data_IF_865303643010
#
_entry.id   IF_865303643010
#
_cell.length_a   1.000
_cell.length_b   1.000
_cell.length_c   1.000
_cell.angle_alpha   90.00
_cell.angle_beta   90.00
_cell.angle_gamma   90.00
#
_symmetry.space_group_name_H-M   'P 1'
#
loop_
_entity.id
_entity.type
_entity.pdbx_description
1 polymer ?
#
# COMPACT_ATOMS: atom_id res chain seq x y z
N UNK A 1 2.35 -18.75 1.02
CA UNK A 1 1.91 -18.46 -0.42
C UNK A 1 1.26 -17.35 -0.45
N UNK A 2 1.88 -16.30 -2.14
CA UNK A 2 1.33 -14.98 -2.10
C UNK A 2 0.14 -14.88 -2.37
N UNK A 3 -0.95 -14.09 -1.89
CA UNK A 3 -2.42 -14.12 -2.31
C UNK A 3 -2.59 -12.63 -2.78
N UNK A 4 -1.69 -12.33 -3.91
CA UNK A 4 -1.68 -10.94 -4.62
C UNK A 4 -3.38 -11.42 -6.01
N UNK A 5 -4.01 -10.39 -6.19
CA UNK A 5 -4.76 -10.44 -7.20
C UNK A 5 -4.37 -9.19 -7.57
N UNK A 6 -4.41 -8.93 -8.73
CA UNK A 6 -3.85 -7.33 -9.95
C UNK A 6 -5.02 -7.96 -10.75
N UNK A 7 -6.08 -6.42 -10.74
CA UNK A 7 -7.25 -6.29 -11.89
C UNK A 7 -6.69 -5.13 -12.33
N UNK A 8 -6.70 -4.61 -13.68
CA UNK A 8 -6.30 -3.59 -14.38
C UNK A 8 -7.59 -3.12 -15.07
N UNK A 9 -7.83 -2.00 -15.32
CA UNK A 9 -8.49 -1.56 -16.54
C UNK A 9 -7.94 -1.23 -17.33
N UNK A 10 -8.19 -0.53 -18.77
CA UNK A 10 -7.73 -0.51 -20.44
C UNK A 10 -6.93 0.80 -19.84
N UNK A 11 -6.61 1.61 -19.24
CA UNK A 11 -5.84 2.90 -18.70
C UNK A 11 -4.50 2.02 -18.75
N UNK A 12 -4.22 1.06 -18.07
CA UNK A 12 -3.06 0.67 -18.09
C UNK A 12 -2.49 -0.45 -18.78
N UNK A 13 -1.23 -0.05 -19.37
CA UNK A 13 -0.51 -1.08 -20.26
C UNK A 13 -0.56 -2.47 -19.97
N UNK A 14 0.01 -3.24 -20.78
CA UNK A 14 0.22 -4.88 -20.11
C UNK A 14 1.37 -5.00 -19.95
N UNK A 15 2.17 -4.47 -20.14
CA UNK A 15 4.11 -4.66 -19.73
C UNK A 15 4.12 -3.77 -18.60
N UNK A 16 3.27 -2.38 -18.20
CA UNK A 16 2.80 -1.96 -16.84
C UNK A 16 2.41 -2.67 -15.97
N UNK A 17 1.55 -3.22 -16.18
CA UNK A 17 0.79 -4.31 -15.45
C UNK A 17 1.48 -5.80 -14.69
N UNK A 18 2.34 -6.11 -15.49
CA UNK A 18 4.12 -7.04 -15.23
C UNK A 18 4.45 -6.50 -13.96
N UNK A 19 4.75 -5.46 -14.66
CA UNK A 19 5.75 -4.25 -13.46
C UNK A 19 4.94 -4.35 -12.33
N UNK A 20 3.81 -4.00 -12.06
CA UNK A 20 3.05 -4.22 -10.73
C UNK A 20 3.46 -5.19 -10.44
N UNK A 21 3.22 -6.58 -11.05
CA UNK A 21 2.96 -7.35 -10.00
C UNK A 21 4.19 -7.96 -9.80
N UNK A 22 5.27 -7.55 -10.10
CA UNK A 22 6.74 -7.87 -9.78
C UNK A 22 7.39 -6.83 -8.65
N UNK A 23 6.46 -5.55 -8.77
CA UNK A 23 6.59 -4.78 -7.30
C UNK A 23 5.88 -5.19 -6.52
N UNK A 24 4.75 -5.36 -6.55
CA UNK A 24 3.40 -5.59 -5.36
C UNK A 24 4.56 -7.12 -4.76
N UNK A 25 4.83 -7.75 -5.56
CA UNK A 25 5.61 -9.17 -5.29
C UNK A 25 6.62 -9.18 -4.17
N UNK A 26 7.08 -8.09 -4.64
CA UNK A 26 9.04 -7.88 -4.00
C UNK A 26 8.46 -6.59 -2.58
N UNK A 27 7.16 -6.24 -2.77
CA UNK A 27 6.75 -5.06 -1.80
C UNK A 27 6.27 -6.64 -0.12
N UNK A 28 5.26 -7.11 -0.75
CA UNK A 28 5.19 -8.54 -0.38
C UNK A 28 6.09 -9.03 0.67
N UNK A 29 7.35 -9.59 -0.26
CA UNK A 29 8.65 -10.19 0.90
C UNK A 29 8.98 -9.29 1.34
N UNK A 30 9.46 -8.18 1.23
CA UNK A 30 9.95 -6.83 1.59
C UNK A 30 9.10 -6.91 3.31
N UNK A 31 8.08 -6.42 3.48
CA UNK A 31 7.00 -7.07 4.66
C UNK A 31 6.52 -8.12 5.28
N UNK A 32 7.07 -9.24 5.08
CA UNK A 32 6.57 -10.28 5.54
C UNK A 32 5.31 -10.38 5.26
N UNK A 33 4.64 -10.00 4.68
CA UNK A 33 2.99 -9.98 4.13
C UNK A 33 2.76 -11.54 3.44
N UNK A 34 3.99 -12.48 2.29
CA UNK A 34 3.75 -13.20 1.72
C UNK A 34 3.39 -14.36 2.97
N UNK A 35 3.49 -14.61 4.40
CA UNK A 35 3.59 -15.39 5.55
C UNK A 35 1.59 -14.93 5.90
N UNK A 36 0.98 -13.83 5.63
CA UNK A 36 0.33 -13.83 6.24
C UNK A 36 -1.32 -14.77 5.49
N UNK A 37 -1.44 -15.01 6.01
CA UNK A 37 -3.03 -15.62 5.21
C UNK A 37 -4.13 -14.58 4.44
N UNK A 38 -3.50 -13.18 5.04
CA UNK A 38 -4.64 -11.73 4.61
C UNK A 38 -4.20 -12.21 3.15
N UNK A 39 -5.28 -11.97 2.15
CA UNK A 39 -5.06 -11.61 0.74
C UNK A 39 -4.88 -9.99 0.36
N UNK A 40 -4.16 -10.09 -0.74
CA UNK A 40 -4.12 -7.63 -1.34
C UNK A 40 -4.61 -8.52 -2.70
N UNK A 41 -5.52 -7.43 -2.48
CA UNK A 41 -6.51 -6.98 -3.76
C UNK A 41 -5.71 -6.15 -4.31
N UNK A 42 -4.74 -5.67 -6.00
CA UNK A 42 -4.68 -3.98 -6.12
C UNK A 42 -5.73 -4.25 -7.38
N UNK A 43 -6.02 -3.08 -7.12
CA UNK A 43 -7.02 -2.79 -8.53
C UNK A 43 -6.14 -1.54 -9.04
N UNK A 44 -6.16 -1.46 -10.47
CA UNK A 44 -5.33 -0.38 -11.43
C UNK A 44 -6.17 0.22 -11.89
N UNK A 45 -6.73 1.57 -11.16
CA UNK A 45 -7.83 2.47 -11.69
C UNK A 45 -7.41 3.35 -12.53
N UNK A 46 -8.44 3.87 -13.47
CA UNK A 46 -8.22 4.83 -14.49
C UNK A 46 -7.88 6.58 -13.33
N UNK A 47 -7.66 7.77 -14.33
CA UNK A 47 -6.92 8.89 -13.63
C UNK A 47 -7.74 9.21 -12.51
N UNK A 48 -7.44 9.80 -11.34
CA UNK A 48 -8.10 10.11 -10.29
C UNK A 48 -7.62 11.39 -9.53
N UNK A 49 -8.31 12.15 -9.23
CA UNK A 49 -7.29 13.49 -8.20
C UNK A 49 -6.09 12.89 -6.69
N UNK A 50 -6.23 11.37 -6.58
CA UNK A 50 -5.83 10.88 -5.78
C UNK A 50 -4.83 10.16 -6.40
N UNK A 51 -3.79 9.73 -5.65
CA UNK A 51 -2.61 8.51 -6.38
C UNK A 51 -2.95 7.35 -6.45
N UNK A 52 -3.61 7.03 -5.22
CA UNK A 52 -3.85 5.44 -4.01
C UNK A 52 -4.20 5.57 -3.04
N UNK A 53 -4.61 4.60 -2.50
CA UNK A 53 -5.33 4.36 -1.31
C UNK A 53 -4.99 3.08 -1.06
N UNK A 54 -5.07 2.83 0.08
CA UNK A 54 -5.84 1.58 0.93
C UNK A 54 -6.77 0.78 1.71
N UNK A 55 -7.48 -0.27 2.02
CA UNK A 55 -8.88 -0.43 2.67
C UNK A 55 -8.64 -1.81 3.32
N UNK A 56 -8.71 -1.85 4.55
CA UNK A 56 -8.80 -3.03 5.32
C UNK A 56 -10.27 -3.11 5.74
N UNK A 57 -10.70 -4.30 5.05
CA UNK A 57 -11.55 -5.14 5.16
C UNK A 57 -11.61 -6.33 6.06
N UNK A 58 -10.72 -6.63 6.86
CA UNK A 58 -10.66 -7.52 7.55
C UNK A 58 -10.22 -8.88 6.96
N UNK A 59 -11.11 -9.25 6.12
CA UNK A 59 -10.69 -11.11 5.31
C UNK A 59 -10.16 -10.68 3.79
N UNK A 60 -9.87 -9.09 3.91
CA UNK A 60 -8.89 -8.72 2.73
C UNK A 60 -8.27 -7.50 2.69
N UNK A 61 -7.09 -7.01 2.29
CA UNK A 61 -6.78 -5.66 1.77
C UNK A 61 -7.30 -5.50 0.65
N UNK A 62 -7.53 -4.26 0.33
CA UNK A 62 -7.40 -3.73 -0.97
C UNK A 62 -6.60 -2.56 -1.40
N UNK A 63 -5.85 -2.61 -2.24
CA UNK A 63 -5.13 -0.52 -2.97
C UNK A 63 -5.23 -0.76 -3.91
N UNK A 64 -5.78 0.31 -4.26
CA UNK A 64 -6.13 0.79 -5.40
C UNK A 64 -4.93 2.07 -5.87
N UNK A 65 -4.74 1.81 -6.98
CA UNK A 65 -3.90 2.51 -8.06
C UNK A 65 -4.46 3.59 -9.12
N UNK A 66 -4.36 4.50 -9.23
CA UNK A 66 -5.04 5.86 -10.45
C UNK A 66 -3.75 5.73 -10.90
N UNK A 67 -4.43 5.95 -12.57
CA UNK A 67 -3.39 6.12 -13.76
C UNK A 67 -2.61 7.29 -13.74
N UNK A 68 -1.09 6.82 -13.01
CA UNK A 68 -0.15 8.45 -12.92
C UNK A 68 1.49 7.31 -13.27
N UNK A 69 2.10 8.65 -13.49
CA UNK A 69 3.14 8.14 -13.55
C UNK A 69 4.16 7.63 -11.80
N UNK A 70 3.60 8.50 -11.03
CA UNK A 70 3.74 8.10 -9.93
C UNK A 70 3.56 6.33 -9.09
N UNK A 71 3.39 5.62 -10.10
CA UNK A 71 2.48 4.26 -10.00
C UNK A 71 3.50 3.68 -8.62
N UNK A 72 4.85 3.54 -8.85
CA UNK A 72 5.87 2.58 -8.39
C UNK A 72 5.83 3.15 -6.73
N UNK A 73 6.21 4.62 -6.20
CA UNK A 73 5.85 4.89 -4.87
C UNK A 73 5.14 4.67 -4.24
N UNK A 74 4.01 4.98 -5.08
CA UNK A 74 2.25 4.98 -4.51
C UNK A 74 2.33 3.68 -4.66
N UNK A 75 2.60 2.43 -4.71
CA UNK A 75 2.24 1.27 -4.72
C UNK A 75 3.03 0.66 -3.51
N UNK A 76 4.34 0.98 -3.19
CA UNK A 76 5.39 1.04 -2.06
C UNK A 76 4.55 1.62 -0.86
N UNK A 77 3.86 3.01 -0.82
CA UNK A 77 3.23 3.38 0.33
C UNK A 77 1.79 2.67 0.77
N UNK A 78 1.29 2.43 -0.24
CA UNK A 78 0.07 1.74 0.37
C UNK A 78 0.40 0.32 0.43
N UNK A 79 0.95 -0.84 -0.10
CA UNK A 79 1.74 -1.88 0.87
C UNK A 79 2.30 -2.00 1.85
N UNK A 80 2.83 -0.28 1.97
CA UNK A 80 3.16 -0.28 3.51
C UNK A 80 1.64 0.07 4.86
N UNK A 81 0.74 0.34 4.16
CA UNK A 81 -0.33 0.51 4.70
C UNK A 81 -1.11 -1.08 5.28
N UNK A 82 -0.85 -1.78 4.26
CA UNK A 82 -1.27 -3.15 4.32
C UNK A 82 -0.68 -3.67 5.20
N UNK A 83 0.66 -3.44 5.15
CA UNK A 83 1.33 -4.32 6.37
C UNK A 83 1.12 -3.62 7.83
N UNK A 84 1.01 -2.20 8.08
CA UNK A 84 0.53 -1.66 9.38
C UNK A 84 -1.05 -2.24 9.63
N UNK A 85 -1.86 -2.50 8.81
CA UNK A 85 -3.07 -3.41 9.17
C UNK A 85 -2.80 -4.84 9.38
N UNK A 86 -2.18 -5.34 8.75
CA UNK A 86 -2.14 -6.93 8.67
C UNK A 86 -1.50 -7.58 10.31
N UNK A 87 -0.40 -6.28 10.20
CA UNK A 87 0.49 -6.48 11.93
C UNK A 87 -0.77 -5.95 13.23
N UNK A 88 -1.07 -5.04 13.00
CA UNK A 88 -2.33 -4.25 13.90
C UNK A 88 -1.37 -3.27 14.39
N UNK A 89 -0.33 -2.77 14.06
CA UNK A 89 0.26 -1.70 13.65
C UNK A 89 -1.03 -0.13 14.11
N UNK A 90 -1.99 -0.49 13.14
CA UNK A 90 -2.77 0.53 12.46
C UNK A 90 -4.22 0.13 12.90
N UNK A 91 -4.60 0.36 13.44
CA UNK A 91 -6.75 0.11 13.24
C UNK A 91 -7.39 1.44 13.08
N UNK A 92 -8.12 2.06 11.78
CA UNK A 92 -8.56 2.91 11.40
C UNK A 92 -9.97 2.98 11.80
N UNK A 93 -10.19 3.86 12.72
CA UNK A 93 -12.00 4.19 13.05
C UNK A 93 -12.33 5.21 12.56
N UNK A 94 -13.53 5.84 12.82
CA UNK A 94 -14.15 7.10 12.03
C UNK A 94 -13.35 8.23 12.10
N UNK A 95 -13.24 8.10 13.99
CA UNK A 95 -12.42 9.53 14.97
C UNK A 95 -11.64 9.52 15.19
N UNK A 96 -11.10 7.90 15.40
CA UNK A 96 -9.90 7.30 16.40
C UNK A 96 -8.60 7.08 15.84
N UNK A 97 -8.24 6.11 15.80
CA UNK A 97 -6.77 5.31 15.28
C UNK A 97 -6.31 4.52 16.38
N UNK A 98 -6.03 3.72 16.27
CA UNK A 98 -4.77 3.01 17.20
C UNK A 98 -3.80 2.38 16.43
N UNK A 99 -2.81 3.29 16.96
CA UNK A 99 -1.06 2.95 16.08
C UNK A 99 -0.20 2.26 17.02
N UNK A 100 0.05 1.58 17.17
CA UNK A 100 1.29 0.69 18.11
C UNK A 100 0.06 0.29 19.40
N UNK A 101 -1.02 0.45 19.29
CA UNK A 101 -2.12 0.01 20.82
C UNK A 101 -2.15 1.24 21.57
N UNK A 102 -1.95 2.83 20.88
CA UNK A 102 -2.14 3.75 21.55
C UNK A 102 -3.04 4.11 20.63
N UNK A 103 -4.14 4.89 21.75
CA UNK A 103 -5.40 5.35 20.93
C UNK A 103 -5.05 7.29 20.67
N UNK A 104 -5.38 7.29 19.08
CA UNK A 104 -4.88 8.84 19.06
C UNK A 104 -6.49 9.27 18.24
N UNK A 105 -6.46 10.67 18.81
CA UNK A 105 -7.60 11.12 18.02
C UNK A 105 -7.17 11.43 16.06
N UNK A 106 -7.84 11.33 15.33
CA UNK A 106 -7.69 11.71 14.12
C UNK A 106 -7.32 12.92 13.74
N UNK A 107 -8.13 13.99 14.29
CA UNK A 107 -8.06 15.36 14.36
C UNK A 107 -7.29 16.06 14.67
N UNK A 108 -6.38 15.20 15.81
CA UNK A 108 -5.19 15.90 16.93
C UNK A 108 -3.77 16.40 15.21
N UNK A 109 -4.04 15.66 14.10
CA UNK A 109 -3.05 15.74 13.24
C UNK A 109 -3.39 16.00 11.55
N UNK A 110 -2.40 16.96 11.14
CA UNK A 110 -2.82 17.07 9.80
C UNK A 110 -2.57 16.06 9.09
N UNK A 111 -3.26 15.45 8.16
CA UNK A 111 -3.04 14.06 7.23
C UNK A 111 -1.44 13.45 7.45
N UNK A 112 -0.45 14.53 6.97
CA UNK A 112 1.01 14.44 6.78
C UNK A 112 1.62 14.14 7.91
N UNK A 113 1.15 14.85 9.00
CA UNK A 113 1.58 13.89 10.14
C UNK A 113 1.30 13.06 11.02
N UNK A 114 0.66 12.16 10.47
CA UNK A 114 -0.46 11.25 10.70
C UNK A 114 1.00 9.94 11.45
N UNK A 115 0.96 9.56 12.66
CA UNK A 115 2.48 8.34 12.65
C UNK A 115 2.40 7.68 11.23
N UNK A 116 1.52 7.15 10.86
CA UNK A 116 0.96 5.58 9.92
C UNK A 116 1.34 6.46 8.76
N UNK A 117 1.06 7.89 8.21
CA UNK A 117 1.67 8.24 7.08
C UNK A 117 3.60 8.63 6.80
N UNK A 118 3.83 8.96 8.00
CA UNK A 118 4.94 9.39 8.08
C UNK A 118 5.62 8.11 8.02
N UNK A 119 5.76 6.87 8.57
CA UNK A 119 5.91 5.71 8.41
C UNK A 119 6.28 5.11 6.67
N UNK A 120 5.04 5.16 6.62
CA UNK A 120 4.28 4.84 5.06
C UNK A 120 5.66 5.43 3.71
N UNK A 121 5.75 6.92 4.33
CA UNK A 121 6.19 8.09 3.13
C UNK A 121 7.74 7.41 3.03
N UNK A 122 8.33 7.35 4.67
CA UNK A 122 9.90 6.73 4.89
C UNK A 122 10.08 5.42 4.04
N UNK A 123 9.43 4.63 4.31
CA UNK A 123 9.64 3.39 3.92
C UNK A 123 9.53 3.34 2.13
N UNK A 124 8.41 4.17 1.70
CA UNK A 124 7.90 4.43 -0.03
C UNK A 124 9.02 4.83 -0.69
N UNK A 125 10.15 5.69 0.00
CA UNK A 125 11.31 6.20 -0.47
C UNK A 125 12.36 5.21 -0.54
N UNK A 126 12.34 4.78 0.40
CA UNK A 126 13.55 3.94 1.09
C UNK A 126 13.59 2.01 0.14
N UNK A 127 11.83 1.83 -0.26
CA UNK A 127 12.09 0.35 -0.85
C UNK A 127 11.96 1.19 -2.33
N UNK A 128 11.54 2.32 -2.99
CA UNK A 128 11.62 2.55 -4.04
C UNK A 128 12.89 1.97 -4.54
N UNK A 129 14.12 2.49 -3.50
CA UNK A 129 15.27 3.16 -4.28
C UNK A 129 15.81 1.68 -4.19
N UNK A 130 15.29 1.04 -2.87
CA UNK A 130 16.07 -0.30 -3.19
C UNK A 130 15.65 -1.60 -4.33
N UNK A 131 14.18 -1.29 -4.79
CA UNK A 131 13.32 -2.11 -5.67
C UNK A 131 14.06 -1.60 -7.05
N UNK A 132 14.71 -0.64 -7.65
CA UNK A 132 15.14 0.27 -8.21
C UNK A 132 16.78 -0.30 -8.86
N UNK A 133 17.20 -0.46 -7.91
CA UNK A 133 18.70 -0.66 -7.48
C UNK A 133 18.78 -2.24 -7.95
N UNK A 134 17.39 -3.17 -7.17
CA UNK A 134 17.82 -4.64 -7.77
C UNK A 134 17.31 -4.82 -9.24
N UNK A 135 16.41 -3.73 -9.81
CA UNK A 135 16.09 -3.77 -11.27
C UNK A 135 17.08 -3.37 -12.38
N UNK A 136 17.85 -2.76 -11.76
CA UNK A 136 19.58 -2.23 -12.71
C UNK A 136 20.42 -3.29 -13.13
#
# INVERSE_FOLDING_TARGET
>A
MLKIRVKAKAWWCPDVVEEVREAAKWACEYHDLDVSPIPIHIKLCGPSDIYGDSIDLDYKIVVRLFACEEWLPTLFHEMTHAYQYVYGKLQLEMQHAYWLGTLIARDDFEYQQEPWEVEARKLEEEMTKDFLTLAS
#
